data_IF_629642971497
#
_entry.id   IF_629642971497
#
_cell.length_a   1.000
_cell.length_b   1.000
_cell.length_c   1.000
_cell.angle_alpha   90.00
_cell.angle_beta   90.00
_cell.angle_gamma   90.00
#
_symmetry.space_group_name_H-M   'P 1'
#
loop_
_entity.id
_entity.type
_entity.pdbx_description
1 polymer ?
#
# COMPACT_ATOMS: atom_id res chain seq x y z
N UNK A 1 17.69 15.11 -16.16
CA UNK A 1 15.74 14.61 -16.17
C UNK A 1 15.48 14.56 -17.51
N UNK A 2 15.70 13.43 -18.08
CA UNK A 2 14.53 13.20 -19.37
C UNK A 2 13.85 11.91 -18.88
N UNK A 3 12.12 12.28 -19.10
CA UNK A 3 11.46 11.25 -19.42
C UNK A 3 10.36 11.46 -17.58
N UNK A 4 10.13 12.50 -17.56
CA UNK A 4 8.73 12.88 -17.07
C UNK A 4 7.92 13.15 -18.15
N UNK A 5 6.58 12.59 -18.13
CA UNK A 5 5.57 12.63 -18.57
C UNK A 5 4.93 14.09 -18.75
N UNK A 6 4.34 14.32 -19.93
CA UNK A 6 3.84 15.63 -19.72
C UNK A 6 2.35 15.34 -19.20
N UNK A 7 2.63 16.24 -17.77
CA UNK A 7 1.42 15.94 -16.73
C UNK A 7 -0.09 16.53 -18.44
N UNK A 8 -1.16 15.93 -18.32
CA UNK A 8 -2.41 15.78 -18.33
C UNK A 8 -3.10 16.46 -17.44
N UNK A 9 -3.25 17.84 -17.85
CA UNK A 9 -4.37 18.70 -17.18
C UNK A 9 -6.09 18.50 -17.13
N UNK A 10 -6.44 17.95 -16.25
CA UNK A 10 -7.88 17.08 -15.80
C UNK A 10 -8.22 18.37 -15.77
N UNK A 11 -8.02 19.08 -15.31
CA UNK A 11 -9.00 20.49 -14.67
C UNK A 11 -8.48 21.61 -16.06
N UNK A 12 -9.35 21.81 -16.90
CA UNK A 12 -8.70 22.32 -18.21
C UNK A 12 -8.82 24.14 -17.81
N UNK A 13 -7.59 24.49 -18.51
CA UNK A 13 -7.36 26.09 -18.02
C UNK A 13 -8.58 27.16 -18.02
N UNK A 14 -8.69 27.74 -17.28
CA UNK A 14 -9.98 28.54 -16.77
C UNK A 14 -11.16 28.03 -15.85
N UNK A 15 -10.45 26.68 -15.34
CA UNK A 15 -11.43 26.16 -14.73
C UNK A 15 -10.79 25.93 -13.65
N UNK A 16 -11.80 26.24 -11.89
CA UNK A 16 -11.87 25.52 -10.76
C UNK A 16 -11.57 24.22 -10.12
N UNK A 17 -10.88 23.79 -9.48
CA UNK A 17 -11.06 22.40 -9.33
C UNK A 17 -12.45 22.30 -7.71
N UNK A 18 -12.82 23.53 -7.27
CA UNK A 18 -14.05 23.37 -6.70
C UNK A 18 -15.23 23.35 -7.58
N UNK A 19 -15.14 23.45 -8.81
CA UNK A 19 -16.67 23.51 -9.72
C UNK A 19 -16.33 22.17 -11.13
N UNK A 20 -14.90 21.97 -10.96
CA UNK A 20 -15.00 21.43 -12.52
C UNK A 20 -15.93 19.72 -12.08
N UNK A 21 -16.33 19.27 -13.09
CA UNK A 21 -17.27 18.49 -13.34
C UNK A 21 -16.10 17.73 -14.08
N UNK A 22 -16.21 16.62 -14.34
CA UNK A 22 -15.58 15.61 -15.02
C UNK A 22 -16.73 15.68 -16.49
N UNK A 23 -15.99 15.50 -17.72
CA UNK A 23 -17.25 15.35 -18.50
C UNK A 23 -17.28 13.53 -18.69
N UNK A 24 -18.52 13.31 -18.81
CA UNK A 24 -19.01 11.86 -18.83
C UNK A 24 -18.12 10.71 -19.73
N UNK A 25 -17.67 11.10 -20.44
CA UNK A 25 -16.48 10.43 -21.27
C UNK A 25 -14.91 10.15 -20.52
N UNK A 26 -14.75 11.57 -20.03
CA UNK A 26 -13.37 10.96 -18.89
C UNK A 26 -13.64 10.52 -17.91
N UNK A 27 -14.95 10.42 -17.23
CA UNK A 27 -15.23 9.55 -15.97
C UNK A 27 -14.98 8.18 -16.42
N UNK A 28 -16.07 8.06 -17.60
CA UNK A 28 -16.01 6.34 -17.83
C UNK A 28 -14.62 6.16 -18.98
N UNK A 29 -13.79 6.99 -18.75
CA UNK A 29 -12.51 6.49 -19.57
C UNK A 29 -11.73 6.14 -18.80
N UNK A 30 -11.74 6.86 -17.20
CA UNK A 30 -11.15 6.56 -16.07
C UNK A 30 -11.47 5.33 -15.15
N UNK A 31 -12.50 5.31 -15.29
CA UNK A 31 -13.23 3.65 -14.65
C UNK A 31 -12.55 2.74 -15.68
N UNK A 32 -12.54 2.78 -16.77
CA UNK A 32 -12.30 1.78 -18.11
C UNK A 32 -10.69 1.83 -17.58
N UNK A 33 -9.68 2.27 -16.98
CA UNK A 33 -8.29 2.18 -16.68
C UNK A 33 -8.29 1.81 -15.36
N UNK A 34 -8.78 2.09 -14.49
CA UNK A 34 -8.91 1.61 -13.20
C UNK A 34 -9.38 -0.33 -13.32
N UNK A 35 -10.08 -0.44 -13.90
CA UNK A 35 -10.34 -1.83 -14.21
C UNK A 35 -9.37 -3.07 -14.81
N UNK A 36 -8.48 -2.09 -16.09
CA UNK A 36 -7.55 -2.71 -16.29
C UNK A 36 -6.77 -3.29 -15.20
N UNK A 37 -6.30 -2.10 -14.56
CA UNK A 37 -5.26 -1.94 -13.11
C UNK A 37 -5.52 -2.89 -12.43
N UNK A 38 -6.70 -2.83 -11.92
CA UNK A 38 -7.33 -3.71 -10.93
C UNK A 38 -7.05 -5.41 -11.18
N UNK A 39 -7.27 -5.45 -12.93
CA UNK A 39 -7.28 -7.15 -13.23
C UNK A 39 -6.01 -7.43 -13.44
N UNK A 40 -5.00 -6.48 -13.58
CA UNK A 40 -3.40 -6.61 -13.77
C UNK A 40 -2.95 -7.11 -12.05
N UNK A 41 -3.33 -6.03 -10.98
CA UNK A 41 -3.10 -6.86 -9.79
C UNK A 41 -3.92 -7.66 -9.12
N UNK A 42 -5.15 -7.86 -9.77
CA UNK A 42 -5.78 -9.39 -9.12
C UNK A 42 -5.38 -10.65 -9.59
N UNK A 43 -4.28 -10.60 -10.36
CA UNK A 43 -2.99 -11.67 -11.54
C UNK A 43 -2.41 -11.75 -10.94
N UNK A 44 -1.47 -10.80 -10.86
CA UNK A 44 -0.53 -10.37 -9.85
C UNK A 44 0.00 -11.02 -8.54
N UNK A 45 -1.31 -10.68 -8.14
CA UNK A 45 -1.65 -10.89 -6.13
C UNK A 45 -2.10 -12.08 -5.99
N UNK A 46 -2.71 -12.87 -6.86
CA UNK A 46 -3.39 -14.39 -7.19
C UNK A 46 -2.71 -15.26 -6.01
N UNK A 47 -1.15 -15.77 -6.39
CA UNK A 47 -0.21 -16.51 -6.09
C UNK A 47 0.48 -15.72 -4.78
N UNK A 48 -0.13 -15.16 -4.25
CA UNK A 48 0.45 -14.55 -2.86
C UNK A 48 -0.69 -14.81 -1.98
N UNK A 49 -1.99 -14.87 -2.53
CA UNK A 49 -3.08 -15.39 -1.37
C UNK A 49 -2.87 -16.46 -0.13
N UNK A 50 -3.05 -16.41 1.08
CA UNK A 50 -2.28 -17.17 2.02
C UNK A 50 -0.93 -16.63 2.45
N UNK A 51 -0.34 -15.25 1.97
CA UNK A 51 0.54 -14.45 2.52
C UNK A 51 0.05 -14.66 3.96
N UNK A 52 1.20 -14.88 5.40
CA UNK A 52 1.22 -14.54 6.52
C UNK A 52 2.08 -13.63 7.29
N UNK A 53 1.58 -12.51 6.67
CA UNK A 53 1.77 -11.17 7.09
C UNK A 53 1.36 -9.97 8.28
N UNK A 54 2.18 -9.56 8.34
CA UNK A 54 1.72 -7.61 9.23
C UNK A 54 1.47 -6.57 8.91
N UNK A 55 0.94 -5.73 9.05
CA UNK A 55 1.22 -4.77 8.70
C UNK A 55 1.75 -3.90 9.44
N UNK A 56 2.37 -2.41 9.56
CA UNK A 56 3.15 -1.53 10.19
C UNK A 56 1.88 -0.69 10.78
N UNK A 57 0.99 -0.14 10.00
CA UNK A 57 -0.55 0.60 10.25
C UNK A 57 -1.65 -0.12 9.98
N UNK A 58 -2.28 -0.18 10.43
CA UNK A 58 -3.69 -0.62 10.14
C UNK A 58 -4.66 0.16 8.44
N UNK A 59 -3.98 0.60 7.82
CA UNK A 59 -4.18 1.70 7.09
C UNK A 59 -4.49 1.42 5.15
N UNK A 60 -3.94 -0.04 4.81
CA UNK A 60 -4.39 -0.61 3.62
C UNK A 60 -5.29 -1.78 3.23
N UNK A 61 -6.32 -1.58 4.07
CA UNK A 61 -7.44 -2.35 4.87
C UNK A 61 -8.36 -2.63 3.95
N UNK A 62 -8.78 -1.38 2.63
CA UNK A 62 -9.33 -1.85 1.42
C UNK A 62 -8.46 -2.48 -0.09
N UNK A 63 -7.20 -2.27 0.23
CA UNK A 63 -6.67 -3.09 -0.85
C UNK A 63 -6.14 -4.34 -0.38
N UNK A 64 -6.52 -4.84 0.32
CA UNK A 64 -6.38 -6.06 1.11
C UNK A 64 -7.51 -6.79 1.33
N UNK A 65 -8.53 -6.32 1.42
CA UNK A 65 -10.32 -6.96 1.07
C UNK A 65 -10.59 -6.95 -0.79
N UNK A 66 -9.64 -5.91 -1.14
CA UNK A 66 -10.04 -5.76 -2.34
C UNK A 66 -9.45 -7.37 -3.26
N UNK A 67 -8.08 -7.43 -2.82
CA UNK A 67 -7.28 -8.61 -3.28
C UNK A 67 -7.23 -9.93 -2.75
N UNK A 68 -7.77 -9.84 -1.82
CA UNK A 68 -7.95 -10.76 -1.20
C UNK A 68 -6.55 -11.62 -0.83
N UNK A 69 -5.91 -10.39 0.32
CA UNK A 69 -4.97 -10.40 0.91
C UNK A 69 -4.91 -9.87 2.57
N UNK A 70 -5.88 -11.10 3.21
CA UNK A 70 -6.01 -10.12 4.79
C UNK A 70 -4.60 -10.29 5.68
N UNK A 71 -4.43 -9.05 6.12
CA UNK A 71 -3.75 -8.81 7.19
C UNK A 71 -3.58 -9.70 8.29
N UNK A 72 -2.83 -10.24 9.31
CA UNK A 72 -3.37 -11.12 10.09
C UNK A 72 -3.21 -10.38 11.55
N UNK A 73 -2.82 -8.88 11.25
CA UNK A 73 -2.66 -7.06 12.46
C UNK A 73 -2.07 -6.71 11.97
N UNK A 74 -2.03 -5.66 12.93
CA UNK A 74 -1.17 -4.49 12.86
C UNK A 74 -0.06 -3.82 14.22
N UNK A 75 1.18 -3.76 13.36
CA UNK A 75 2.35 -3.54 15.11
C UNK A 75 1.75 -2.48 15.85
N UNK A 76 1.44 -1.22 14.89
CA UNK A 76 0.72 0.15 15.73
C UNK A 76 -0.36 0.12 15.47
N UNK A 77 -1.46 0.53 16.53
CA UNK A 77 -3.11 0.53 16.20
C UNK A 77 -3.35 2.05 15.48
N UNK A 78 -4.76 2.41 15.36
CA UNK A 78 -5.11 3.31 14.14
C UNK A 78 -4.76 4.86 14.42
N UNK A 79 -4.20 5.38 15.84
CA UNK A 79 -3.95 6.32 16.15
C UNK A 79 -1.90 5.76 16.38
N UNK A 80 -1.08 6.58 15.51
CA UNK A 80 0.22 6.13 15.45
C UNK A 80 1.25 6.44 16.64
N UNK A 81 0.72 5.89 17.78
CA UNK A 81 1.99 6.46 19.01
C UNK A 81 2.32 4.80 19.09
N UNK A 82 3.32 5.19 19.48
CA UNK A 82 4.36 4.06 19.63
C UNK A 82 3.86 3.35 20.40
N UNK A 83 3.98 1.27 20.33
CA UNK A 83 3.47 0.62 21.33
C UNK A 83 4.50 0.42 22.08
N UNK A 84 3.80 0.18 23.49
CA UNK A 84 4.63 0.29 24.58
C UNK A 84 5.26 -1.21 24.34
N UNK A 85 5.92 -1.35 25.86
CA UNK A 85 6.82 -2.82 26.03
C UNK A 85 5.69 -4.17 25.97
N UNK A 86 4.83 -3.85 26.39
CA UNK A 86 4.08 -4.92 26.54
C UNK A 86 3.03 -5.45 25.22
N UNK A 87 2.53 -4.07 24.45
CA UNK A 87 2.82 -4.68 22.72
C UNK A 87 3.47 -5.53 22.32
N UNK A 88 4.78 -5.10 22.52
CA UNK A 88 5.80 -5.60 21.63
C UNK A 88 6.54 -7.35 22.52
N UNK A 89 5.63 -7.31 23.28
CA UNK A 89 6.04 -8.78 23.84
C UNK A 89 4.88 -9.53 23.47
N UNK A 90 3.10 -8.75 23.30
CA UNK A 90 2.60 -9.45 22.81
C UNK A 90 2.38 -9.93 21.11
N UNK A 91 3.23 -9.14 20.12
CA UNK A 91 3.78 -8.94 19.14
C UNK A 91 4.47 -10.21 19.04
N UNK A 92 5.40 -10.41 19.60
CA UNK A 92 6.47 -11.55 19.62
C UNK A 92 5.75 -12.73 19.77
N UNK A 93 5.28 -13.11 20.79
CA UNK A 93 4.69 -14.29 21.34
C UNK A 93 3.72 -14.67 19.87
N UNK A 94 2.54 -13.62 19.23
CA UNK A 94 2.29 -13.82 18.55
C UNK A 94 2.89 -14.69 17.31
N UNK A 95 3.94 -13.65 16.90
CA UNK A 95 4.80 -13.65 15.63
C UNK A 95 5.49 -15.55 15.92
N UNK A 96 5.74 -16.40 17.02
CA UNK A 96 6.26 -16.94 17.19
C UNK A 96 5.31 -18.10 17.08
N UNK A 97 3.76 -17.87 17.25
CA UNK A 97 2.57 -18.63 17.10
C UNK A 97 2.34 -18.78 15.74
N UNK A 98 2.28 -17.73 15.11
CA UNK A 98 1.23 -17.79 13.93
C UNK A 98 2.13 -17.73 12.46
N UNK A 99 3.27 -18.08 12.86
CA UNK A 99 4.54 -19.21 11.08
C UNK A 99 4.45 -17.28 10.60
N UNK A 100 4.66 -16.48 10.78
CA UNK A 100 4.63 -15.40 9.67
C UNK A 100 5.82 -15.21 9.36
N UNK A 101 5.57 -15.04 7.83
CA UNK A 101 6.98 -14.48 6.70
C UNK A 101 7.00 -13.09 6.47
N UNK A 102 6.24 -12.43 6.40
CA UNK A 102 7.07 -10.95 6.08
C UNK A 102 6.26 -9.99 7.28
N UNK A 103 6.75 -8.64 7.17
CA UNK A 103 6.26 -7.20 7.97
C UNK A 103 6.20 -6.48 6.33
N UNK A 104 4.69 -5.83 6.25
CA UNK A 104 4.80 -4.80 5.27
C UNK A 104 4.82 -3.61 6.50
N UNK A 105 6.05 -2.73 5.77
CA UNK A 105 6.50 -1.21 6.10
C UNK A 105 5.66 -0.42 5.56
N UNK A 106 5.73 0.62 5.93
CA UNK A 106 5.65 2.48 5.02
C UNK A 106 7.11 2.58 5.27
N UNK A 107 7.19 3.91 4.20
CA UNK A 107 8.59 4.34 4.10
C UNK A 107 9.27 5.15 5.54
N UNK A 108 8.12 5.79 6.23
CA UNK A 108 8.64 6.69 7.13
C UNK A 108 8.56 5.61 8.84
N UNK A 109 7.66 4.38 8.80
CA UNK A 109 8.09 3.39 9.69
C UNK A 109 9.39 3.14 10.54
N UNK A 110 9.66 3.54 11.70
CA UNK A 110 10.98 3.57 12.25
C UNK A 110 11.27 1.94 12.43
N UNK A 111 12.74 1.30 11.73
CA UNK A 111 13.01 0.71 12.00
C UNK A 111 14.20 -0.27 12.84
N UNK A 112 13.66 0.65 14.34
CA UNK A 112 13.92 -0.11 15.80
C UNK A 112 12.83 -1.18 15.97
N UNK A 113 11.61 -0.82 15.23
CA UNK A 113 10.36 -1.10 16.06
C UNK A 113 10.16 -2.80 15.42
N UNK A 114 10.72 -2.75 14.16
CA UNK A 114 10.59 -4.19 13.51
C UNK A 114 11.61 -5.29 14.05
N UNK A 115 12.87 -4.72 14.27
CA UNK A 115 13.91 -5.22 14.96
C UNK A 115 13.86 -5.68 16.67
N UNK A 116 13.08 -4.84 17.17
CA UNK A 116 12.68 -4.69 18.67
C UNK A 116 11.68 -6.71 18.77
N UNK A 117 10.73 -6.31 17.68
CA UNK A 117 9.57 -7.72 17.15
C UNK A 117 10.39 -8.96 16.57
N UNK A 118 11.14 -9.07 15.81
CA UNK A 118 11.96 -9.99 14.70
C UNK A 118 13.63 -9.50 14.96
N UNK A 119 13.84 -10.19 16.04
CA UNK A 119 15.17 -10.03 16.48
C UNK A 119 16.28 -10.66 15.37
N UNK A 120 15.43 -12.55 14.46
CA UNK A 120 16.03 -12.95 13.83
C UNK A 120 16.04 -12.24 12.45
N UNK A 121 15.46 -11.39 12.22
CA UNK A 121 14.43 -10.54 10.77
C UNK A 121 13.09 -11.17 10.56
N UNK A 122 13.07 -10.47 9.45
CA UNK A 122 11.68 -11.14 8.71
C UNK A 122 12.28 -10.54 7.03
N UNK A 123 11.26 -11.20 6.44
CA UNK A 123 11.09 -10.43 4.54
C UNK A 123 10.21 -9.00 4.95
N UNK A 124 10.48 -8.00 4.20
CA UNK A 124 9.91 -7.09 4.52
C UNK A 124 9.95 -6.80 3.14
N UNK A 125 7.86 -6.25 3.21
CA UNK A 125 7.64 -5.43 1.85
C UNK A 125 7.49 -3.80 2.17
N UNK A 126 7.50 -2.90 1.08
CA UNK A 126 7.06 -1.69 1.59
C UNK A 126 5.50 -1.21 0.94
N UNK A 127 4.84 -0.74 1.39
CA UNK A 127 3.41 -0.13 1.24
C UNK A 127 3.51 1.21 1.05
N UNK A 128 4.03 2.00 0.24
CA UNK A 128 4.02 3.94 0.48
C UNK A 128 2.66 4.14 -0.03
N UNK A 129 1.46 4.03 0.85
CA UNK A 129 0.26 4.43 0.50
C UNK A 129 -0.13 6.13 -0.09
N UNK A 130 1.05 6.75 0.41
CA UNK A 130 1.15 8.09 0.24
C UNK A 130 1.40 8.45 -0.90
N UNK A 131 2.33 7.53 -2.00
CA UNK A 131 2.96 7.98 -2.89
C UNK A 131 4.61 9.11 -2.69
N UNK A 132 5.16 8.84 -1.75
CA UNK A 132 6.23 9.92 -1.10
C UNK A 132 6.94 10.42 -2.13
N UNK A 133 7.62 9.16 -3.40
CA UNK A 133 8.38 9.48 -4.03
C UNK A 133 7.91 9.89 -5.37
N UNK A 134 6.23 10.02 -5.69
CA UNK A 134 5.61 10.54 -6.64
C UNK A 134 5.34 11.68 -7.25
N UNK A 135 5.28 12.37 -8.44
CA UNK A 135 5.05 13.40 -8.97
C UNK A 135 3.62 13.72 -9.22
N UNK A 136 2.51 14.60 -8.68
CA UNK A 136 1.40 14.74 -9.34
C UNK A 136 1.50 14.58 -10.70
N UNK A 137 0.67 13.61 -11.79
CA UNK A 137 0.61 13.34 -12.82
C UNK A 137 -0.85 12.53 -13.23
N UNK A 138 -1.28 12.67 -14.16
CA UNK A 138 -2.52 12.27 -14.57
C UNK A 138 -2.32 10.04 -14.40
N UNK A 139 -1.47 9.99 -14.54
CA UNK A 139 -1.26 8.24 -14.11
C UNK A 139 -0.82 8.35 -12.94
N UNK A 140 -0.77 9.06 -12.13
CA UNK A 140 0.23 8.75 -10.91
C UNK A 140 -0.88 7.58 -10.07
N UNK A 141 -2.01 7.88 -10.04
CA UNK A 141 -3.20 7.12 -9.23
C UNK A 141 -3.14 4.97 -9.40
N UNK A 142 -3.20 5.07 -10.91
CA UNK A 142 -2.55 4.04 -11.45
C UNK A 142 -1.68 3.36 -11.34
N UNK A 143 -0.29 4.20 -11.53
CA UNK A 143 1.06 3.90 -10.64
C UNK A 143 1.18 2.81 -9.15
N UNK A 144 0.50 4.48 -8.23
CA UNK A 144 0.81 3.85 -7.00
C UNK A 144 0.09 2.84 -6.74
N UNK A 145 -1.16 1.97 -7.41
CA UNK A 145 -1.71 0.84 -7.08
C UNK A 145 -0.73 -0.37 -7.53
N UNK A 146 -0.64 0.06 -9.09
CA UNK A 146 0.84 -0.99 -9.33
C UNK A 146 1.93 -1.23 -8.28
N UNK A 147 2.27 -0.12 -7.45
CA UNK A 147 3.34 0.39 -6.51
C UNK A 147 3.06 -1.03 -5.54
N UNK A 148 1.73 -0.49 -4.96
CA UNK A 148 1.56 -1.25 -3.57
C UNK A 148 1.13 -2.82 -4.15
N UNK A 149 1.10 -3.34 -5.10
CA UNK A 149 1.29 -4.48 -5.55
C UNK A 149 2.35 -5.25 -5.65
N UNK A 150 3.35 -4.44 -6.31
CA UNK A 150 4.84 -4.93 -6.13
C UNK A 150 5.25 -4.88 -4.79
N UNK A 151 4.98 -3.88 -3.88
CA UNK A 151 5.11 -4.23 -2.29
C UNK A 151 4.72 -5.80 -1.92
N UNK A 152 3.69 -6.32 -2.09
CA UNK A 152 3.47 -7.85 -1.63
C UNK A 152 4.43 -9.05 -2.08
N UNK A 153 4.85 -8.18 -3.42
CA UNK A 153 5.72 -9.65 -4.60
C UNK A 153 7.28 -9.16 -3.34
N UNK A 154 7.54 -8.13 -3.02
CA UNK A 154 9.21 -8.74 -1.99
C UNK A 154 8.85 -9.59 -1.01
N UNK A 155 7.82 -10.07 -0.42
CA UNK A 155 7.17 -10.53 0.54
C UNK A 155 7.17 -12.26 0.36
N UNK A 156 7.17 -12.37 -0.95
CA UNK A 156 7.56 -14.22 -1.61
C UNK A 156 8.60 -14.93 -1.50
#
# INVERSE_FOLDING_TARGET
MQGVGTPDLIVRQGASPHEYALRPSEAAAGVAELDRVMGGIEQALTPLRGLQYLVYHDDTQYFERRFNLPALGAVTGGEAAMPGPARIADLREFVAQEGLTCLMSDPQSDPRLARAIFPQGIKTGVLDVMGSDKSPAAGLYPALLRELAHGYEACE
#
